data_IF_230164856099
#
_entry.id   IF_230164856099
#
_cell.length_a   1.000
_cell.length_b   1.000
_cell.length_c   1.000
_cell.angle_alpha   90.00
_cell.angle_beta   90.00
_cell.angle_gamma   90.00
#
_symmetry.space_group_name_H-M   'P 1'
#
loop_
_entity.id
_entity.type
_entity.pdbx_description
1 polymer ?
#
# COMPACT_ATOMS: atom_id res chain seq x y z
N UNK A 1 -2.23 55.47 10.16
CA UNK A 1 -2.30 54.32 10.13
C UNK A 1 -1.84 53.29 9.54
N UNK A 2 -0.19 52.97 9.43
CA UNK A 2 -0.15 51.56 8.45
C UNK A 2 -0.91 50.26 9.03
N UNK A 3 -1.44 49.83 7.39
CA UNK A 3 -1.95 48.84 7.36
C UNK A 3 -0.83 47.67 7.54
N UNK A 4 -0.77 47.07 9.06
CA UNK A 4 -0.11 45.73 8.86
C UNK A 4 -0.63 44.50 8.24
N UNK A 5 0.20 44.59 6.69
CA UNK A 5 0.02 43.00 5.82
C UNK A 5 0.34 42.14 6.95
N UNK A 6 -0.74 41.40 7.20
CA UNK A 6 -0.72 39.90 7.97
C UNK A 6 0.57 39.72 6.79
N UNK A 7 1.45 39.09 6.35
CA UNK A 7 2.12 38.49 6.11
C UNK A 7 1.53 36.96 5.80
N UNK A 8 1.64 36.48 5.04
CA UNK A 8 1.25 34.89 4.71
C UNK A 8 2.41 34.30 6.12
N UNK A 9 2.19 33.63 6.87
CA UNK A 9 2.83 32.99 7.55
C UNK A 9 2.63 31.58 6.91
N UNK A 10 3.65 31.70 6.30
CA UNK A 10 4.76 30.32 5.82
C UNK A 10 5.80 30.28 7.35
N UNK A 11 4.82 29.11 7.80
CA UNK A 11 5.41 28.36 8.69
C UNK A 11 6.47 27.81 8.12
N UNK A 12 7.97 28.08 8.02
CA UNK A 12 9.03 27.00 7.43
C UNK A 12 9.39 26.09 8.67
N UNK A 13 8.62 25.41 8.59
CA UNK A 13 9.00 24.16 9.75
C UNK A 13 10.20 23.47 9.16
N UNK A 14 11.07 23.53 10.57
CA UNK A 14 12.60 22.90 10.07
C UNK A 14 11.97 21.76 9.55
N UNK A 15 13.25 21.09 9.12
CA UNK A 15 13.23 19.68 8.92
C UNK A 15 13.32 18.65 9.94
N UNK A 16 14.30 18.68 11.06
CA UNK A 16 13.94 18.49 12.55
C UNK A 16 12.55 18.45 12.99
N UNK A 17 11.63 19.12 12.43
CA UNK A 17 10.12 19.04 13.10
C UNK A 17 9.52 18.69 11.96
N UNK A 18 9.37 18.62 10.94
CA UNK A 18 8.97 17.40 9.67
C UNK A 18 9.50 16.49 9.73
N UNK A 19 10.53 15.82 10.11
CA UNK A 19 10.71 14.22 11.01
C UNK A 19 9.92 13.73 11.65
N UNK A 20 10.30 14.84 12.85
CA UNK A 20 9.35 14.67 13.76
C UNK A 20 8.12 14.19 13.58
N UNK A 21 7.36 14.71 12.72
CA UNK A 21 5.81 14.73 12.47
C UNK A 21 6.34 13.23 11.16
N UNK A 22 6.67 13.20 10.56
CA UNK A 22 6.58 12.22 9.39
C UNK A 22 6.55 10.60 10.11
N UNK A 23 7.74 10.69 11.36
CA UNK A 23 7.77 9.40 12.52
C UNK A 23 6.52 9.15 13.18
N UNK A 24 6.24 10.77 13.98
CA UNK A 24 4.56 10.48 14.92
C UNK A 24 3.55 10.18 14.19
N UNK A 25 2.81 10.69 12.73
CA UNK A 25 2.24 10.16 11.95
C UNK A 25 2.28 8.91 10.88
N UNK A 26 3.35 8.09 10.93
CA UNK A 26 3.89 6.82 10.66
C UNK A 26 3.47 5.87 11.89
N UNK A 27 3.88 6.27 12.88
CA UNK A 27 3.58 5.25 14.13
C UNK A 27 1.82 5.16 14.56
N UNK A 28 1.34 6.29 14.36
CA UNK A 28 0.04 6.66 14.95
C UNK A 28 -0.66 5.41 13.93
N UNK A 29 -0.69 5.66 12.24
CA UNK A 29 -0.99 4.94 11.10
C UNK A 29 -0.72 4.10 11.02
N UNK A 30 0.54 3.36 11.61
CA UNK A 30 0.97 1.90 11.54
C UNK A 30 -0.03 1.70 12.71
N UNK A 31 0.07 1.54 14.05
CA UNK A 31 -1.08 1.66 14.90
C UNK A 31 -2.38 1.05 14.70
N UNK A 32 -2.72 2.53 13.60
CA UNK A 32 -4.26 2.14 13.68
C UNK A 32 -4.51 1.12 12.62
N UNK A 33 -3.35 1.25 11.76
CA UNK A 33 -3.55 -0.45 10.35
C UNK A 33 -3.70 -1.48 11.22
N UNK A 34 -3.00 -1.68 12.23
CA UNK A 34 -2.67 -2.99 13.36
C UNK A 34 -4.27 -3.18 14.27
N UNK A 35 -4.87 -2.14 14.02
CA UNK A 35 -6.18 -2.09 15.38
C UNK A 35 -7.04 -2.45 13.95
N UNK A 36 -7.31 -1.89 12.74
CA UNK A 36 -7.86 -1.96 11.57
C UNK A 36 -8.00 -3.77 11.69
N UNK A 37 -7.05 -4.26 11.09
CA UNK A 37 -6.92 -5.20 11.02
C UNK A 37 -7.31 -6.09 11.68
N UNK A 38 -6.92 -6.25 12.96
CA UNK A 38 -7.68 -6.89 14.09
C UNK A 38 -9.27 -6.92 14.33
N UNK A 39 -9.84 -6.02 13.95
CA UNK A 39 -10.99 -5.26 14.07
C UNK A 39 -11.36 -6.34 12.60
N UNK A 40 -11.37 -6.27 11.42
CA UNK A 40 -11.60 -6.82 10.19
C UNK A 40 -10.85 -7.94 10.47
N UNK A 41 -10.23 -8.79 10.98
CA UNK A 41 -9.48 -10.26 10.69
C UNK A 41 -10.73 -11.14 10.77
N UNK A 42 -11.87 -11.16 10.97
CA UNK A 42 -13.04 -11.95 10.62
C UNK A 42 -12.84 -12.54 9.06
N UNK A 43 -13.02 -10.85 8.59
CA UNK A 43 -13.59 -11.01 7.15
C UNK A 43 -11.99 -11.05 6.73
N UNK A 44 -11.11 -11.06 6.73
CA UNK A 44 -10.11 -10.84 6.12
C UNK A 44 -9.96 -12.60 5.75
N UNK A 45 -9.85 -13.40 6.80
CA UNK A 45 -9.64 -14.80 7.19
C UNK A 45 -10.93 -15.11 6.06
N UNK A 46 -12.00 -14.57 6.03
CA UNK A 46 -13.29 -15.47 5.22
C UNK A 46 -13.06 -14.69 3.54
N UNK A 47 -12.25 -14.04 3.09
CA UNK A 47 -12.16 -13.85 1.92
C UNK A 47 -10.50 -14.62 1.29
N UNK A 48 -9.81 -15.33 2.05
CA UNK A 48 -8.83 -16.05 1.62
C UNK A 48 -8.92 -17.09 0.70
N UNK A 49 -8.23 -17.19 -0.36
CA UNK A 49 -9.11 -17.75 -1.32
C UNK A 49 -7.70 -19.03 -1.53
N UNK A 50 -8.63 -20.21 -0.86
CA UNK A 50 -7.87 -21.92 -0.55
C UNK A 50 -6.58 -22.10 -1.92
N UNK A 51 -6.15 -22.86 -1.23
CA UNK A 51 -4.56 -22.98 -1.68
C UNK A 51 -3.67 -21.62 -2.11
N UNK A 52 -4.04 -20.79 -1.87
CA UNK A 52 -3.29 -19.79 -2.64
C UNK A 52 -2.74 -18.57 -1.10
N UNK A 53 -3.96 -18.93 -0.21
CA UNK A 53 -2.93 -18.74 1.27
C UNK A 53 -3.60 -16.80 1.24
N UNK A 54 -4.03 -16.20 0.01
CA UNK A 54 -4.24 -14.56 -0.58
C UNK A 54 -5.32 -14.33 0.05
N UNK A 55 -5.84 -13.11 0.79
CA UNK A 55 -6.71 -12.57 1.06
C UNK A 55 -7.51 -11.41 -0.24
N UNK A 56 -8.54 -11.75 -0.99
CA UNK A 56 -9.24 -11.38 -1.42
C UNK A 56 -8.96 -9.38 -0.82
N UNK A 57 -9.95 -9.33 0.02
CA UNK A 57 -9.82 -7.73 0.50
C UNK A 57 -9.21 -7.67 2.05
N UNK A 58 -8.22 -6.75 1.81
CA UNK A 58 -7.27 -6.41 2.98
C UNK A 58 -7.28 -5.07 3.02
N UNK A 59 -7.88 -3.83 3.85
CA UNK A 59 -7.77 -2.46 3.79
C UNK A 59 -6.32 -2.20 4.45
N UNK A 60 -5.95 -2.65 5.41
CA UNK A 60 -4.67 -2.44 5.79
C UNK A 60 -3.62 -1.51 5.22
N UNK A 61 -3.26 -2.18 3.84
CA UNK A 61 -2.52 -0.92 3.13
C UNK A 61 -2.92 0.49 2.59
N UNK A 62 -4.11 0.53 2.72
CA UNK A 62 -5.28 1.79 2.35
C UNK A 62 -4.77 2.90 3.33
N UNK A 63 -4.37 2.70 4.98
CA UNK A 63 -3.66 3.51 5.98
C UNK A 63 -2.41 3.46 5.60
N UNK A 64 -1.71 2.78 5.20
CA UNK A 64 -0.03 3.03 4.79
C UNK A 64 -0.59 4.59 3.50
N UNK A 65 -0.85 3.93 2.47
CA UNK A 65 -0.98 4.94 1.39
C UNK A 65 -1.03 6.13 2.14
N UNK A 66 -2.63 6.39 2.78
CA UNK A 66 -3.28 7.54 3.24
C UNK A 66 -1.90 8.17 4.09
N UNK A 67 -1.23 7.69 5.12
CA UNK A 67 -0.15 7.77 5.97
C UNK A 67 1.03 8.83 5.06
N UNK A 68 0.57 7.84 3.64
CA UNK A 68 2.29 8.48 2.83
C UNK A 68 1.54 9.52 2.13
N UNK A 69 0.45 9.72 1.91
CA UNK A 69 -0.50 10.73 1.14
C UNK A 69 -0.44 11.97 2.17
N UNK A 70 -0.52 12.15 2.93
CA UNK A 70 -0.85 12.86 4.32
C UNK A 70 0.82 13.90 4.55
N UNK A 71 1.10 12.72 5.17
CA UNK A 71 2.85 13.20 5.66
C UNK A 71 3.96 12.77 4.95
N UNK A 72 3.68 12.44 4.16
CA UNK A 72 4.88 11.54 3.39
C UNK A 72 5.62 10.54 2.96
N UNK A 73 6.67 9.82 2.20
CA UNK A 73 7.30 8.52 1.97
C UNK A 73 7.82 7.67 3.20
N UNK A 74 8.57 8.76 4.24
CA UNK A 74 9.05 8.19 5.23
C UNK A 74 7.85 7.82 6.19
N UNK A 75 6.72 8.74 6.38
CA UNK A 75 5.90 8.38 7.18
C UNK A 75 4.71 7.36 6.37
N UNK A 76 4.84 6.75 5.53
CA UNK A 76 4.21 5.58 4.78
C UNK A 76 4.73 4.41 4.55
N UNK A 77 6.43 4.64 4.71
CA UNK A 77 7.14 3.64 4.98
C UNK A 77 7.28 2.84 6.34
N UNK A 78 7.54 3.94 7.27
CA UNK A 78 7.03 3.72 9.29
C UNK A 78 5.51 2.87 9.05
N UNK A 79 4.73 3.50 8.59
CA UNK A 79 3.42 2.66 8.74
C UNK A 79 2.67 1.30 7.91
N UNK A 80 3.75 0.96 6.92
CA UNK A 80 3.71 -0.34 6.42
C UNK A 80 4.41 -1.04 7.00
N UNK A 81 5.76 -0.69 7.34
CA UNK A 81 6.38 -1.25 8.63
C UNK A 81 6.09 -2.20 9.79
N UNK A 82 5.56 -0.90 10.80
CA UNK A 82 4.82 -1.01 11.69
C UNK A 82 3.49 -1.95 11.79
N UNK A 83 2.49 -1.71 10.79
CA UNK A 83 1.05 -2.29 10.43
C UNK A 83 1.45 -3.72 9.97
N UNK A 84 2.81 -3.92 8.88
CA UNK A 84 3.00 -5.54 8.82
C UNK A 84 3.24 -6.56 9.70
N UNK A 85 4.50 -5.61 10.87
CA UNK A 85 4.67 -7.03 11.43
C UNK A 85 3.44 -7.02 12.86
N UNK A 86 2.42 -5.72 13.04
CA UNK A 86 1.22 -6.30 13.63
C UNK A 86 0.46 -7.37 13.07
N UNK A 87 0.26 -7.18 11.37
CA UNK A 87 -0.76 -8.28 11.03
C UNK A 87 0.06 -9.73 11.42
N UNK A 88 1.73 -9.85 11.92
CA UNK A 88 2.13 -11.22 11.82
C UNK A 88 1.48 -11.79 13.29
N UNK A 89 0.31 -11.10 13.96
CA UNK A 89 -0.10 -11.39 15.45
C UNK A 89 -1.37 -12.27 14.87
N UNK A 90 -2.25 -11.62 13.66
CA UNK A 90 -3.17 -12.00 12.72
C UNK A 90 -2.78 -13.25 11.98
N UNK A 91 -2.19 -13.10 11.35
CA UNK A 91 -1.61 -14.05 9.37
C UNK A 91 -1.42 -15.29 10.36
N UNK A 92 -1.87 -16.32 10.03
CA UNK A 92 -2.23 -17.88 10.44
C UNK A 92 -0.75 -18.50 9.43
N UNK A 93 -0.26 -18.01 8.21
CA UNK A 93 0.74 -18.25 7.92
C UNK A 93 2.25 -17.64 8.15
N UNK A 94 2.34 -16.52 8.95
CA UNK A 94 3.23 -15.68 8.95
C UNK A 94 4.27 -15.01 7.81
N UNK A 95 3.88 -15.14 6.22
CA UNK A 95 4.03 -14.84 5.34
C UNK A 95 3.25 -13.83 4.68
N UNK A 96 2.13 -13.93 4.88
CA UNK A 96 1.26 -12.92 4.28
C UNK A 96 1.15 -11.72 4.68
N UNK A 97 1.96 -11.15 5.83
CA UNK A 97 2.28 -9.48 6.14
C UNK A 97 3.58 -9.49 5.15
N UNK A 98 4.58 -9.77 5.35
CA UNK A 98 5.88 -9.80 4.06
C UNK A 98 5.09 -9.93 2.84
N UNK A 99 3.95 -10.34 2.02
CA UNK A 99 3.88 -10.55 0.85
C UNK A 99 3.40 -8.79 0.60
N UNK A 100 2.49 -8.68 1.77
CA UNK A 100 1.63 -7.75 1.76
C UNK A 100 2.09 -5.97 1.90
N UNK A 101 3.65 -6.26 2.57
CA UNK A 101 4.64 -5.23 2.77
C UNK A 101 5.01 -4.73 1.12
N UNK A 102 5.76 -6.01 0.52
CA UNK A 102 6.36 -5.97 -0.32
C UNK A 102 5.68 -5.71 -1.80
N UNK A 103 4.24 -5.94 -1.58
CA UNK A 103 2.79 -5.66 -2.61
C UNK A 103 2.90 -4.14 -2.56
N UNK A 104 2.77 -3.43 -1.06
CA UNK A 104 2.66 -1.89 -1.49
C UNK A 104 3.79 -1.08 -1.23
N UNK A 105 4.48 -1.51 -1.00
CA UNK A 105 6.50 -0.42 -1.12
C UNK A 105 6.29 0.04 -2.41
N UNK A 106 6.01 -0.42 -4.03
CA UNK A 106 6.05 0.10 -4.75
C UNK A 106 4.94 1.31 -5.13
N UNK A 107 3.76 0.94 -4.36
CA UNK A 107 2.52 1.80 -4.86
C UNK A 107 3.22 3.48 -3.58
N UNK A 108 4.19 3.38 -2.74
CA UNK A 108 4.32 4.23 -2.28
C UNK A 108 5.78 5.19 -2.88
N UNK A 109 6.67 4.48 -3.43
CA UNK A 109 8.21 4.89 -3.65
C UNK A 109 8.27 5.12 -4.86
N UNK A 110 7.45 4.20 -5.59
CA UNK A 110 7.38 4.82 -7.34
C UNK A 110 6.42 5.98 -7.30
N UNK A 111 5.67 6.37 -7.27
CA UNK A 111 4.98 7.97 -6.79
C UNK A 111 6.17 9.16 -6.57
N UNK A 112 6.71 8.43 -5.05
CA UNK A 112 7.35 9.47 -4.52
C UNK A 112 8.53 9.88 -5.28
N UNK A 113 9.07 8.88 -6.39
CA UNK A 113 10.66 9.32 -6.91
C UNK A 113 9.73 9.83 -8.18
N UNK A 114 8.80 9.61 -8.86
CA UNK A 114 8.43 10.08 -9.79
C UNK A 114 7.67 12.10 -9.85
N UNK A 115 7.11 12.17 -8.50
CA UNK A 115 6.88 12.99 -8.47
C UNK A 115 8.16 14.11 -8.08
N UNK A 116 8.96 13.72 -7.35
CA UNK A 116 10.73 14.18 -7.40
C UNK A 116 11.15 14.60 -8.74
N UNK A 117 11.11 13.95 -9.46
CA UNK A 117 11.67 13.85 -10.87
C UNK A 117 11.33 15.53 -11.61
N UNK A 118 10.24 15.46 -11.46
CA UNK A 118 9.07 16.30 -12.34
C UNK A 118 8.94 18.03 -11.90
N UNK A 119 9.26 17.96 -11.08
CA UNK A 119 9.38 19.44 -10.11
C UNK A 119 7.60 19.96 -9.80
N UNK A 120 6.95 19.62 -10.29
CA UNK A 120 5.47 20.05 -11.18
C UNK A 120 4.55 19.04 -9.63
N UNK A 121 4.40 19.89 -8.79
CA UNK A 121 2.75 19.88 -7.97
C UNK A 121 2.36 18.77 -7.68
N UNK A 122 2.28 18.91 -6.07
CA UNK A 122 2.24 17.90 -5.06
C UNK A 122 0.85 16.56 -5.43
N UNK A 123 1.23 15.29 -4.86
CA UNK A 123 0.22 14.27 -5.40
C UNK A 123 -1.10 14.52 -5.54
N UNK A 124 -1.51 15.39 -5.08
CA UNK A 124 -3.14 15.80 -5.66
C UNK A 124 -3.15 15.96 -7.01
N UNK A 125 -2.59 16.53 -7.94
CA UNK A 125 -3.03 16.01 -9.28
C UNK A 125 -3.81 14.58 -9.45
N UNK A 126 -4.64 14.56 -10.19
CA UNK A 126 -4.96 13.11 -10.75
C UNK A 126 -4.40 12.77 -11.57
N UNK A 127 -4.25 13.04 -12.49
CA UNK A 127 -3.32 12.72 -13.99
C UNK A 127 -1.73 12.10 -13.16
N UNK A 128 -1.41 12.96 -12.89
CA UNK A 128 0.15 12.77 -12.07
C UNK A 128 0.09 10.99 -11.10
N UNK A 129 -1.14 11.73 -10.13
CA UNK A 129 -1.48 10.24 -9.68
C UNK A 129 -1.64 9.10 -10.50
N UNK A 130 -2.40 8.99 -11.04
CA UNK A 130 -2.85 8.09 -12.04
C UNK A 130 -1.60 7.39 -12.65
N UNK A 131 -0.66 8.05 -13.60
CA UNK A 131 0.35 7.77 -14.32
C UNK A 131 1.32 7.27 -13.17
N UNK A 132 1.67 7.89 -12.23
CA UNK A 132 2.91 7.17 -10.97
C UNK A 132 2.43 6.21 -10.47
N UNK A 133 1.02 5.70 -10.22
CA UNK A 133 -0.01 4.67 -9.61
C UNK A 133 0.15 3.83 -10.94
N UNK A 134 -0.39 3.69 -12.28
CA UNK A 134 0.27 2.70 -13.40
C UNK A 134 1.85 2.05 -12.93
N UNK A 135 2.71 3.21 -13.06
CA UNK A 135 4.19 2.60 -13.06
C UNK A 135 4.35 1.98 -11.67
N UNK A 136 3.62 2.03 -10.41
CA UNK A 136 3.59 1.70 -9.63
C UNK A 136 3.19 0.16 -9.47
N UNK A 137 1.79 0.05 -9.83
CA UNK A 137 1.18 -1.19 -10.35
C UNK A 137 1.74 -2.01 -10.67
N UNK A 138 2.45 -1.71 -12.21
CA UNK A 138 3.51 -2.36 -13.05
C UNK A 138 4.72 -3.28 -12.32
N UNK A 139 5.48 -2.44 -11.38
CA UNK A 139 6.59 -2.36 -10.57
C UNK A 139 5.59 -3.49 -9.25
N UNK A 140 4.80 -3.62 -8.72
CA UNK A 140 4.16 -4.13 -7.67
C UNK A 140 3.72 -5.91 -8.32
N UNK A 141 3.34 -6.00 -9.90
CA UNK A 141 2.43 -6.95 -10.25
C UNK A 141 4.30 -8.14 -10.25
N UNK A 142 5.12 -7.12 -11.42
CA UNK A 142 5.96 -7.96 -11.21
C UNK A 142 7.56 -8.49 -10.06
N UNK A 143 6.91 -7.35 -8.98
CA UNK A 143 7.74 -7.75 -7.60
C UNK A 143 7.26 -9.40 -7.22
N UNK A 144 5.57 -9.05 -6.87
CA UNK A 144 4.56 -9.85 -6.96
C UNK A 144 4.96 -11.42 -7.61
N UNK A 145 5.18 -11.65 -8.66
CA UNK A 145 5.56 -12.92 -9.53
C UNK A 145 6.71 -13.19 -9.06
N UNK A 146 7.40 -12.54 -8.71
CA UNK A 146 8.96 -12.67 -8.50
C UNK A 146 9.14 -13.51 -7.24
N UNK A 147 8.17 -13.12 -6.17
CA UNK A 147 8.05 -13.27 -4.94
C UNK A 147 7.40 -14.90 -4.35
N UNK A 148 6.69 -14.58 -5.64
CA UNK A 148 5.34 -16.09 -5.14
C UNK A 148 6.33 -17.07 -6.00
N UNK A 149 6.90 -16.87 -6.93
CA UNK A 149 7.44 -17.73 -7.49
C UNK A 149 8.82 -18.61 -6.68
N UNK A 150 9.69 -17.46 -5.95
CA UNK A 150 10.69 -17.44 -5.04
C UNK A 150 9.45 -18.28 -3.63
N UNK A 151 8.34 -18.19 -3.46
CA UNK A 151 7.98 -18.41 -2.59
C UNK A 151 7.50 -19.77 -2.46
N UNK A 152 7.03 -19.74 -3.49
CA UNK A 152 6.66 -21.74 -4.28
C UNK A 152 7.54 -22.95 -4.33
N UNK A 153 8.70 -21.67 -5.01
CA UNK A 153 10.74 -22.59 -5.16
C UNK A 153 10.97 -23.02 -3.93
N UNK A 154 10.88 -22.20 -2.38
CA UNK A 154 11.32 -22.27 -1.43
C UNK A 154 11.13 -22.90 0.00
N UNK A 155 9.84 -22.03 0.07
CA UNK A 155 8.90 -22.13 1.46
C UNK A 155 8.02 -23.46 1.21
N UNK A 156 7.28 -23.42 0.20
CA UNK A 156 6.21 -24.38 -0.38
C UNK A 156 6.56 -24.79 -1.55
N UNK A 157 7.60 -26.03 -1.39
CA UNK A 157 8.21 -26.45 -2.82
C UNK A 157 6.98 -27.71 -3.64
N UNK A 158 5.97 -27.90 -2.44
CA UNK A 158 4.96 -28.88 -3.83
C UNK A 158 3.92 -27.68 -3.67
N UNK A 159 3.59 -26.85 -3.37
CA UNK A 159 2.17 -25.81 -2.98
C UNK A 159 2.28 -25.98 -4.58
N UNK A 160 3.20 -25.67 -5.36
CA UNK A 160 2.54 -25.17 -7.05
C UNK A 160 1.60 -26.10 -7.84
N UNK A 161 1.15 -27.65 -7.52
CA UNK A 161 0.15 -28.47 -7.88
C UNK A 161 -1.15 -28.21 -7.55
N UNK A 162 -1.19 -27.37 -6.67
CA UNK A 162 -2.55 -27.39 -5.60
C UNK A 162 -2.86 -25.55 -6.07
N UNK A 163 -2.06 -25.27 -6.69
CA UNK A 163 -2.88 -23.66 -7.33
C UNK A 163 -3.23 -23.63 -8.17
N UNK A 164 -4.79 -23.35 -8.02
CA UNK A 164 -5.28 -23.68 -9.74
C UNK A 164 -6.34 -22.19 -9.30
N UNK A 165 -6.82 -21.84 -11.36
CA UNK A 165 -7.46 -20.89 -11.19
C UNK A 165 -9.37 -21.31 -11.32
N UNK A 166 -9.72 -21.94 -10.24
CA UNK A 166 -10.98 -22.54 -10.10
C UNK A 166 -11.73 -21.57 -9.85
N UNK A 167 -11.40 -20.54 -8.82
CA UNK A 167 -12.05 -19.30 -8.52
C UNK A 167 -12.38 -18.21 -9.68
N UNK A 168 -12.26 -18.19 -10.72
CA UNK A 168 -12.46 -17.73 -11.89
C UNK A 168 -13.17 -18.23 -13.02
N UNK A 169 -13.46 -19.75 -12.50
CA UNK A 169 -13.75 -21.08 -13.14
C UNK A 169 -12.89 -21.77 -14.24
N UNK A 170 -11.48 -21.62 -13.88
CA UNK A 170 -10.65 -22.43 -14.73
C UNK A 170 -9.82 -22.96 -14.08
N UNK A 171 -10.88 -24.05 -13.66
CA UNK A 171 -9.63 -24.71 -12.68
C UNK A 171 -9.23 -25.70 -13.14
N UNK A 172 -9.20 -25.96 -14.76
CA UNK A 172 -8.01 -26.78 -15.84
C UNK A 172 -6.71 -26.09 -15.66
N UNK A 173 -6.11 -24.66 -15.77
CA UNK A 173 -5.44 -24.02 -15.44
C UNK A 173 -5.02 -24.21 -14.05
N UNK A 174 -3.61 -25.04 -13.66
CA UNK A 174 -3.10 -25.07 -12.59
C UNK A 174 -1.12 -24.37 -12.86
N UNK A 175 -0.29 -24.63 -11.47
CA UNK A 175 0.84 -24.90 -11.71
C UNK A 175 1.84 -22.95 -11.82
N UNK A 176 2.06 -23.10 -12.15
CA UNK A 176 2.93 -21.68 -13.38
C UNK A 176 2.50 -20.83 -13.38
N UNK A 177 1.08 -21.43 -14.73
CA UNK A 177 0.22 -20.98 -15.60
C UNK A 177 -0.84 -20.13 -14.88
N UNK A 178 -1.42 -21.10 -13.79
CA UNK A 178 -1.87 -20.34 -12.93
C UNK A 178 -1.68 -18.94 -11.91
N UNK A 179 -0.22 -19.34 -11.42
CA UNK A 179 0.70 -18.34 -10.72
C UNK A 179 0.87 -17.17 -11.59
N UNK A 180 0.76 -17.38 -12.66
CA UNK A 180 1.29 -15.81 -13.54
C UNK A 180 0.08 -14.74 -13.97
N UNK A 181 -1.11 -15.71 -14.39
CA UNK A 181 -2.21 -15.41 -14.51
C UNK A 181 -2.81 -14.40 -13.36
N UNK A 182 -2.99 -15.41 -12.36
CA UNK A 182 -3.68 -14.73 -10.91
C UNK A 182 -2.97 -13.98 -10.18
N UNK A 183 -1.55 -14.03 -9.90
CA UNK A 183 -1.07 -13.53 -9.07
C UNK A 183 -1.09 -11.40 -10.04
N UNK A 184 -0.57 -11.47 -11.54
CA UNK A 184 -1.02 -10.80 -11.94
C UNK A 184 -2.51 -9.80 -11.42
N UNK A 185 -3.77 -10.65 -12.34
CA UNK A 185 -5.11 -10.40 -11.99
C UNK A 185 -4.90 -9.75 -10.67
N UNK A 186 -4.92 -10.32 -9.49
CA UNK A 186 -5.48 -10.02 -8.11
C UNK A 186 -4.46 -8.93 -7.70
N UNK A 187 -3.09 -8.53 -8.21
CA UNK A 187 -2.29 -7.80 -7.85
C UNK A 187 -2.89 -6.15 -8.91
N UNK A 188 -3.40 -6.55 -10.21
CA UNK A 188 -4.25 -5.42 -10.50
C UNK A 188 -4.83 -5.09 -9.73
N UNK A 189 -5.90 -5.70 -9.46
CA UNK A 189 -7.00 -5.51 -8.44
C UNK A 189 -6.84 -4.70 -7.35
N UNK A 190 -6.09 -5.61 -6.37
CA UNK A 190 -6.08 -4.87 -5.27
C UNK A 190 -5.41 -3.59 -5.28
N UNK A 191 -4.32 -3.61 -6.42
CA UNK A 191 -3.38 -2.33 -6.61
C UNK A 191 -4.38 -0.85 -6.83
N UNK A 192 -5.63 -1.13 -7.97
CA UNK A 192 -6.50 -0.16 -8.02
C UNK A 192 -7.23 0.51 -6.94
N UNK A 193 -7.79 -0.37 -5.59
CA UNK A 193 -8.22 -0.43 -4.39
C UNK A 193 -6.70 0.66 -3.55
N UNK A 194 -5.80 0.01 -3.87
CA UNK A 194 -4.88 0.73 -2.61
C UNK A 194 -4.37 2.30 -3.28
N UNK A 195 -4.73 2.13 -4.41
CA UNK A 195 -4.86 3.63 -4.86
C UNK A 195 -5.50 4.89 -5.10
N UNK A 196 -6.41 4.10 -5.42
CA UNK A 196 -8.20 4.90 -5.67
C UNK A 196 -9.11 5.18 -4.13
N UNK A 197 -8.81 4.13 -3.09
CA UNK A 197 -9.81 4.47 -2.11
C UNK A 197 -9.00 5.74 -1.11
N UNK A 198 -7.57 5.41 -1.09
CA UNK A 198 -6.81 6.55 0.06
C UNK A 198 -6.78 8.05 -1.00
N UNK A 199 -6.71 7.94 -2.39
CA UNK A 199 -6.44 8.70 -3.11
C UNK A 199 -8.19 9.36 -2.86
N UNK A 200 -9.27 9.61 -2.79
CA UNK A 200 -10.56 9.60 -2.48
C UNK A 200 -10.82 10.51 -0.53
N UNK A 201 -10.01 9.29 -0.19
CA UNK A 201 -9.99 9.60 1.60
C UNK A 201 -9.43 10.78 1.77
N UNK A 202 -8.72 11.13 0.93
CA UNK A 202 -6.97 12.33 1.64
C UNK A 202 -7.63 13.90 0.62
N UNK A 203 -8.06 13.37 -0.54
CA UNK A 203 -8.09 14.10 -1.85
C UNK A 203 -9.75 15.20 -1.52
N UNK A 204 -10.79 14.93 -1.74
CA UNK A 204 -12.15 15.14 -1.52
C UNK A 204 -12.43 15.71 -0.55
N UNK A 205 -11.95 14.89 0.72
CA UNK A 205 -12.01 15.97 2.30
C UNK A 205 -11.38 16.96 1.97
N UNK A 206 -10.16 17.20 1.53
CA UNK A 206 -9.04 18.15 1.48
C UNK A 206 -8.76 18.02 2.76
N UNK A 207 -7.93 16.72 3.20
CA UNK A 207 -7.01 16.60 4.25
C UNK A 207 -5.83 16.81 3.93
N UNK A 208 -5.15 16.59 2.80
CA UNK A 208 -3.44 17.06 2.85
C UNK A 208 -3.87 18.62 2.30
N UNK A 209 -4.58 19.98 2.17
CA UNK A 209 -4.60 20.90 2.96
C UNK A 209 -4.95 21.56 3.97
N UNK A 210 -5.34 20.62 5.12
CA UNK A 210 -5.69 20.72 6.40
C UNK A 210 -3.80 20.63 7.36
N UNK A 211 -3.32 19.64 6.74
CA UNK A 211 -2.31 19.30 7.56
C UNK A 211 -0.93 19.72 7.09
N UNK A 212 -0.76 20.13 5.19
CA UNK A 212 0.19 20.67 4.87
C UNK A 212 1.75 20.02 5.20
N UNK A 213 1.87 19.01 5.40
CA UNK A 213 3.28 18.72 5.72
C UNK A 213 3.56 17.97 4.71
N UNK A 214 3.88 18.32 3.23
CA UNK A 214 4.73 18.04 2.09
C UNK A 214 3.95 18.31 0.99
#
# INVERSE_FOLDING_TARGET
>A
MTEVKLDEIKTSRTESTNLKIQIAGGAIFGALSVVLAIVISPVINATRIPNWGIAMFDPTSWIWIICFMIFGPLAGLISSVTGSFGLLIIDPTGVGPIFKFCATIPLILIPYYIFRLKESQKLKNPKMFAISGIVGIAVRILAMIGLNLLFFATIWGGGLQFVTLEIIGLGNISGLSAVLIFITLINLYTSVLDLVVPYLIVYIPKLDEKFEFW
#
